data_IF_000492651290
#
_entry.id   IF_000492651290
#
_cell.length_a   1.000
_cell.length_b   1.000
_cell.length_c   1.000
_cell.angle_alpha   90.00
_cell.angle_beta   90.00
_cell.angle_gamma   90.00
#
_symmetry.space_group_name_H-M   'P 1'
#
loop_
_entity.id
_entity.type
_entity.pdbx_description
1 polymer ?
#
# COMPACT_ATOMS: atom_id res chain seq x y z
N UNK A 1 5.06 -7.59 25.70
CA UNK A 1 3.33 -7.51 25.57
C UNK A 1 3.64 -7.13 23.78
N UNK A 2 2.63 -7.55 22.63
CA UNK A 2 2.65 -7.41 21.76
C UNK A 2 2.26 -6.08 20.99
N UNK A 3 2.77 -5.76 20.07
CA UNK A 3 2.40 -4.63 18.97
C UNK A 3 0.65 -4.46 18.50
N UNK A 4 -0.08 -4.26 18.96
CA UNK A 4 -1.82 -3.87 18.42
C UNK A 4 -1.61 -3.92 17.00
N UNK A 5 -2.48 -4.52 16.69
CA UNK A 5 -2.65 -4.92 14.74
C UNK A 5 -1.67 -5.47 14.23
N UNK A 6 -0.50 -5.91 14.76
CA UNK A 6 0.73 -5.95 13.98
C UNK A 6 0.69 -7.73 14.10
N UNK A 7 1.09 -8.30 12.86
CA UNK A 7 1.44 -9.80 12.90
C UNK A 7 2.39 -9.95 13.98
N UNK A 8 2.16 -11.48 14.84
CA UNK A 8 3.25 -11.83 15.67
C UNK A 8 4.61 -11.70 15.05
N UNK A 9 4.84 -12.84 14.14
CA UNK A 9 5.76 -12.91 13.08
C UNK A 9 6.54 -12.06 12.70
N UNK A 10 6.02 -10.95 12.26
CA UNK A 10 6.55 -9.68 11.71
C UNK A 10 6.87 -9.04 13.16
N UNK A 11 6.03 -8.64 14.28
CA UNK A 11 6.44 -7.88 15.56
C UNK A 11 8.21 -8.49 16.02
N UNK A 12 7.66 -9.94 16.00
CA UNK A 12 9.21 -10.66 16.46
C UNK A 12 10.25 -10.56 15.66
N UNK A 13 10.33 -10.61 15.06
CA UNK A 13 11.61 -10.49 13.82
C UNK A 13 11.49 -9.34 13.67
N UNK A 14 11.38 -7.94 14.06
CA UNK A 14 11.60 -7.08 13.94
C UNK A 14 12.07 -6.52 15.18
N UNK A 15 11.71 -6.73 16.11
CA UNK A 15 12.24 -6.20 17.54
C UNK A 15 13.57 -7.20 17.80
N UNK A 16 13.94 -8.49 17.31
CA UNK A 16 15.00 -9.27 17.03
C UNK A 16 16.08 -8.28 16.28
N UNK A 17 15.47 -8.28 15.10
CA UNK A 17 16.33 -7.42 14.04
C UNK A 17 16.57 -6.05 14.64
N UNK A 18 16.04 -4.97 15.29
CA UNK A 18 16.48 -3.74 15.75
C UNK A 18 17.62 -3.95 17.61
N UNK A 19 16.66 -5.42 18.01
CA UNK A 19 17.98 -5.71 19.23
C UNK A 19 18.99 -6.22 18.72
N UNK A 20 19.54 -6.41 17.56
CA UNK A 20 21.10 -6.93 17.52
C UNK A 20 21.56 -7.19 15.76
N UNK A 21 21.07 -6.35 14.74
CA UNK A 21 20.73 -6.65 13.51
C UNK A 21 21.41 -5.36 12.87
N UNK A 22 21.21 -4.20 13.46
CA UNK A 22 21.43 -3.04 13.16
C UNK A 22 22.38 -2.31 12.68
N UNK A 23 23.16 -3.06 13.11
CA UNK A 23 25.09 -2.70 12.26
C UNK A 23 25.58 -3.85 11.66
N UNK A 24 24.73 -4.76 10.92
CA UNK A 24 25.04 -6.23 10.12
C UNK A 24 25.11 -5.63 9.39
N UNK A 25 26.00 -5.17 8.30
CA UNK A 25 26.59 -5.10 6.75
C UNK A 25 25.85 -5.55 5.75
N UNK A 26 25.11 -4.93 5.13
CA UNK A 26 23.85 -4.97 4.27
C UNK A 26 22.99 -6.10 4.75
N UNK A 27 22.46 -5.78 6.09
CA UNK A 27 20.94 -6.36 6.47
C UNK A 27 20.07 -6.34 5.60
N UNK A 28 18.88 -7.72 5.46
CA UNK A 28 17.92 -7.63 4.39
C UNK A 28 18.56 -7.82 2.82
N UNK A 29 19.70 -7.68 2.70
CA UNK A 29 20.37 -7.83 1.55
C UNK A 29 20.81 -8.95 1.53
N UNK A 30 21.82 -9.47 2.30
CA UNK A 30 22.01 -11.25 2.69
C UNK A 30 20.70 -11.96 3.09
N UNK A 31 20.93 -13.16 2.47
CA UNK A 31 20.74 -14.54 2.80
C UNK A 31 20.83 -14.92 3.56
N UNK A 32 20.57 -15.61 4.64
CA UNK A 32 20.44 -16.79 5.59
C UNK A 32 20.37 -18.41 5.03
N UNK A 33 20.69 -18.85 5.59
CA UNK A 33 20.65 -20.44 5.38
C UNK A 33 19.23 -21.00 4.97
N UNK A 34 19.15 -21.32 4.05
CA UNK A 34 17.90 -21.82 3.48
C UNK A 34 17.32 -22.35 4.11
N UNK A 35 17.59 -23.82 4.73
CA UNK A 35 17.20 -25.26 5.48
C UNK A 35 17.14 -23.94 6.72
N UNK A 36 17.21 -23.32 7.68
CA UNK A 36 17.45 -22.53 8.99
C UNK A 36 16.64 -21.77 9.07
N UNK A 37 16.12 -21.11 7.62
CA UNK A 37 14.87 -20.33 7.47
C UNK A 37 13.67 -21.02 7.32
N UNK A 38 13.45 -22.11 6.65
CA UNK A 38 12.58 -23.24 6.45
C UNK A 38 12.11 -23.51 7.98
N UNK A 39 13.26 -24.43 8.78
CA UNK A 39 13.01 -24.68 10.30
C UNK A 39 12.38 -23.38 11.17
N UNK A 40 12.97 -22.33 10.74
CA UNK A 40 12.37 -21.15 11.82
C UNK A 40 10.65 -20.78 11.47
N UNK A 41 10.55 -20.46 9.87
CA UNK A 41 9.56 -20.79 9.09
C UNK A 41 8.26 -22.03 10.03
N UNK A 42 8.47 -23.29 10.09
CA UNK A 42 7.66 -23.81 10.32
C UNK A 42 7.47 -23.49 11.71
N UNK A 43 8.46 -23.23 12.78
CA UNK A 43 8.58 -23.39 14.04
C UNK A 43 7.13 -22.33 14.59
N UNK A 44 7.51 -21.33 13.94
CA UNK A 44 6.15 -20.22 13.73
C UNK A 44 4.88 -20.47 13.28
N UNK A 45 4.59 -21.23 12.54
CA UNK A 45 3.72 -21.70 12.24
C UNK A 45 3.33 -23.22 12.85
N UNK A 46 3.52 -23.85 13.69
CA UNK A 46 3.15 -24.70 14.96
C UNK A 46 3.20 -23.46 16.06
N UNK A 47 4.09 -22.81 16.82
CA UNK A 47 3.27 -21.74 17.69
C UNK A 47 3.86 -20.73 17.87
N UNK A 48 4.03 -19.51 17.41
CA UNK A 48 4.62 -18.57 16.70
C UNK A 48 4.80 -17.64 18.53
N UNK A 49 3.61 -17.99 19.09
CA UNK A 49 4.56 -17.56 20.55
C UNK A 49 5.59 -18.25 21.45
N UNK A 50 5.80 -19.39 21.26
CA UNK A 50 7.13 -19.87 21.82
C UNK A 50 8.14 -19.88 20.95
N UNK A 51 8.10 -19.80 19.77
CA UNK A 51 9.19 -19.60 19.00
C UNK A 51 10.90 -19.06 19.99
N UNK A 52 11.95 -19.17 20.03
CA UNK A 52 12.64 -18.25 20.31
C UNK A 52 13.87 -17.84 19.30
N UNK A 53 13.70 -16.55 19.48
CA UNK A 53 14.99 -16.18 18.34
C UNK A 53 15.91 -15.73 18.91
N UNK A 54 16.91 -16.00 20.40
CA UNK A 54 17.59 -15.88 21.01
C UNK A 54 18.65 -16.05 20.16
N UNK A 55 20.14 -15.42 20.09
CA UNK A 55 21.08 -15.38 19.48
C UNK A 55 22.14 -16.57 19.62
N UNK A 56 21.23 -17.82 20.70
CA UNK A 56 21.72 -18.83 21.08
C UNK A 56 21.36 -20.27 19.89
N UNK A 57 19.77 -19.95 19.43
CA UNK A 57 18.52 -20.61 19.12
C UNK A 57 18.87 -20.35 17.67
N UNK A 58 18.98 -19.01 17.37
CA UNK A 58 19.04 -18.54 15.53
C UNK A 58 20.26 -17.43 15.68
N UNK A 59 21.38 -17.87 15.69
CA UNK A 59 22.84 -16.91 15.52
C UNK A 59 22.78 -16.14 14.45
N UNK A 60 22.26 -16.48 13.39
CA UNK A 60 22.38 -15.29 12.26
C UNK A 60 20.92 -14.66 11.72
N UNK A 61 21.45 -13.38 12.24
CA UNK A 61 20.25 -12.57 12.00
C UNK A 61 19.71 -12.44 10.46
N UNK A 62 19.94 -13.12 9.29
CA UNK A 62 19.94 -13.25 7.93
C UNK A 62 18.72 -14.21 7.89
N UNK A 63 18.89 -15.05 8.77
CA UNK A 63 17.31 -16.19 8.70
C UNK A 63 16.05 -15.33 9.18
N UNK A 64 16.14 -14.79 10.16
CA UNK A 64 15.21 -13.74 11.00
C UNK A 64 14.82 -12.85 9.32
N UNK A 65 15.17 -12.17 9.54
CA UNK A 65 15.26 -10.87 8.23
C UNK A 65 14.54 -11.83 6.85
N UNK A 66 15.07 -13.02 6.89
CA UNK A 66 14.79 -13.75 5.31
C UNK A 66 13.14 -14.43 5.94
N UNK A 67 13.11 -15.19 6.90
CA UNK A 67 12.05 -15.36 7.18
C UNK A 67 10.82 -14.17 7.54
N UNK A 68 11.34 -13.13 7.74
CA UNK A 68 9.96 -12.36 7.33
C UNK A 68 9.98 -11.76 5.81
N UNK A 69 10.91 -11.16 5.49
CA UNK A 69 10.88 -11.35 3.94
C UNK A 69 9.93 -12.15 3.06
N UNK A 70 10.36 -13.51 3.57
CA UNK A 70 9.43 -14.52 3.20
C UNK A 70 7.77 -15.27 3.74
N UNK A 71 7.43 -14.36 4.91
CA UNK A 71 6.54 -14.09 4.91
C UNK A 71 5.65 -13.12 4.56
N UNK A 72 6.02 -11.73 4.34
CA UNK A 72 5.36 -10.86 3.66
C UNK A 72 5.40 -10.88 2.32
N UNK A 73 5.78 -11.86 1.62
CA UNK A 73 5.71 -12.00 0.52
C UNK A 73 4.69 -13.23 0.14
N UNK A 74 4.65 -14.11 1.05
CA UNK A 74 3.46 -15.07 1.01
C UNK A 74 2.15 -14.93 1.99
N UNK A 75 1.66 -13.57 1.81
CA UNK A 75 0.57 -13.00 1.93
C UNK A 75 -0.20 -13.22 0.87
N UNK A 76 -1.66 -13.68 0.90
CA UNK A 76 -2.56 -13.76 -0.04
C UNK A 76 -2.83 -12.29 -0.67
N UNK A 77 -2.65 -11.30 -0.13
CA UNK A 77 -2.97 -9.68 -0.78
C UNK A 77 -1.53 -9.49 -0.52
N UNK A 78 -0.83 -8.61 -1.11
CA UNK A 78 0.44 -7.77 -0.89
C UNK A 78 -0.10 -7.03 0.37
N UNK A 79 0.84 -6.74 1.51
CA UNK A 79 0.44 -5.44 2.08
C UNK A 79 0.20 -3.87 1.55
N UNK A 80 1.24 -3.99 0.76
CA UNK A 80 0.56 -2.72 -0.45
C UNK A 80 -0.92 -3.44 -1.63
N UNK A 81 -2.24 -3.44 -0.55
CA UNK A 81 -3.31 -3.62 -1.89
C UNK A 81 -2.95 -3.30 -2.90
N UNK A 82 -3.45 -3.89 -3.72
CA UNK A 82 -3.30 -3.61 -5.51
C UNK A 82 -4.02 -2.08 -5.32
N UNK A 83 -4.78 -1.70 -5.29
CA UNK A 83 -5.59 -0.49 -4.80
C UNK A 83 -4.94 1.14 -4.59
N UNK A 84 -4.03 0.45 -3.41
CA UNK A 84 -3.36 1.38 -2.76
C UNK A 84 -1.78 1.63 -3.55
N UNK A 85 -1.27 0.16 -3.85
CA UNK A 85 -0.25 0.78 -4.81
C UNK A 85 -0.22 1.69 -6.59
N UNK A 86 -1.50 1.43 -7.10
CA UNK A 86 -1.86 2.02 -8.10
C UNK A 86 -2.03 3.85 -7.74
N UNK A 87 -2.72 3.84 -6.56
CA UNK A 87 -2.74 5.68 -6.15
C UNK A 87 -1.13 6.04 -5.66
N UNK A 88 -0.44 5.22 -4.97
CA UNK A 88 1.21 5.49 -4.27
C UNK A 88 1.68 5.71 -5.95
N UNK A 89 1.62 4.98 -7.27
CA UNK A 89 2.30 5.42 -8.20
C UNK A 89 2.16 6.91 -8.81
N UNK A 90 0.19 6.60 -8.66
CA UNK A 90 -0.28 7.98 -9.83
C UNK A 90 0.31 9.12 -8.54
N UNK A 91 0.03 9.25 -7.21
CA UNK A 91 0.60 10.08 -6.71
C UNK A 91 2.22 10.60 -6.70
N UNK A 92 3.04 9.92 -7.03
CA UNK A 92 4.52 9.74 -7.40
C UNK A 92 4.38 10.66 -8.54
N UNK A 93 3.60 9.83 -9.72
CA UNK A 93 4.39 11.06 -11.09
C UNK A 93 3.61 12.42 -10.84
N UNK A 94 2.63 13.13 -10.09
CA UNK A 94 2.26 14.66 -9.58
C UNK A 94 2.94 14.75 -8.93
N UNK A 95 4.03 14.24 -8.16
CA UNK A 95 4.84 15.27 -6.65
C UNK A 95 5.53 15.71 -7.39
N UNK A 96 5.57 17.20 -6.91
CA UNK A 96 5.94 18.57 -7.37
C UNK A 96 8.02 18.78 -6.73
N UNK A 97 8.76 18.46 -7.49
CA UNK A 97 10.33 18.97 -6.78
C UNK A 97 9.89 20.40 -6.03
N UNK A 98 9.12 21.39 -6.18
CA UNK A 98 9.22 22.60 -4.98
C UNK A 98 8.63 22.56 -3.87
N UNK A 99 7.70 21.20 -3.63
CA UNK A 99 6.99 20.95 -2.58
C UNK A 99 6.42 19.59 -2.16
N UNK A 100 7.47 19.57 -1.19
CA UNK A 100 8.23 18.14 -0.70
C UNK A 100 6.96 18.27 0.46
N UNK A 101 6.37 18.78 0.92
CA UNK A 101 5.80 18.92 2.50
C UNK A 101 4.41 18.18 1.46
N UNK A 102 4.00 18.88 0.57
CA UNK A 102 2.79 18.65 0.20
C UNK A 102 2.91 17.13 -0.91
N UNK A 103 3.73 17.29 -1.28
CA UNK A 103 4.11 15.51 -1.67
C UNK A 103 3.94 14.63 -0.67
N UNK A 104 4.20 14.87 0.48
CA UNK A 104 4.65 14.08 1.98
C UNK A 104 3.59 13.97 2.30
N UNK A 105 2.67 15.05 2.51
CA UNK A 105 0.80 14.84 3.20
C UNK A 105 0.19 14.14 2.12
N UNK A 106 0.55 14.19 0.88
CA UNK A 106 -0.43 13.25 -0.35
C UNK A 106 0.14 11.91 -0.58
N UNK A 107 1.45 11.07 0.05
CA UNK A 107 1.90 9.65 0.48
C UNK A 107 1.59 9.48 1.36
N UNK A 108 1.02 10.08 2.59
CA UNK A 108 0.65 9.48 3.75
C UNK A 108 -1.01 9.59 3.83
N UNK A 109 -1.94 10.80 3.30
CA UNK A 109 -3.26 9.95 3.10
C UNK A 109 -3.33 9.30 2.43
N UNK A 110 -2.62 8.69 1.45
CA UNK A 110 -3.15 7.37 0.57
C UNK A 110 -2.83 6.29 1.72
N UNK A 111 -1.66 6.50 2.50
CA UNK A 111 -1.33 4.86 3.48
C UNK A 111 -2.89 5.09 4.73
N UNK A 112 -3.58 5.93 4.91
CA UNK A 112 -4.75 6.30 5.44
C UNK A 112 -5.98 5.22 4.80
N UNK A 113 -6.07 4.89 3.66
CA UNK A 113 -7.02 4.48 3.01
C UNK A 113 -6.37 2.80 3.47
N UNK A 114 -5.70 2.32 3.69
CA UNK A 114 -4.88 0.81 4.33
C UNK A 114 -6.34 0.34 4.89
N UNK A 115 -6.66 -1.14 5.00
CA UNK A 115 -7.50 -1.72 6.40
C UNK A 115 -6.32 -1.79 7.50
N UNK A 116 -6.89 -1.36 8.80
CA UNK A 116 -6.55 -0.73 10.18
C UNK A 116 -5.08 -2.10 10.22
N UNK A 117 -5.44 -3.49 10.22
CA UNK A 117 -4.48 -4.19 10.54
C UNK A 117 -3.12 -3.99 9.18
N UNK A 118 -3.23 -4.19 7.89
CA UNK A 118 -2.25 -3.52 7.14
C UNK A 118 -2.03 -2.23 7.30
N UNK A 119 -2.29 -1.76 7.68
CA UNK A 119 -1.98 0.03 8.27
C UNK A 119 -0.78 0.10 9.21
N UNK A 120 -1.40 -0.69 10.31
CA UNK A 120 -0.30 -0.77 11.57
C UNK A 120 0.64 -1.30 11.24
N UNK A 121 0.59 -2.63 10.14
CA UNK A 121 1.76 -3.35 9.66
C UNK A 121 2.69 -2.80 9.02
N UNK A 122 2.46 -2.13 8.26
CA UNK A 122 3.39 -1.44 7.08
C UNK A 122 4.08 -0.15 7.80
N UNK A 123 2.93 0.54 8.81
CA UNK A 123 3.55 1.64 9.71
C UNK A 123 5.02 1.33 10.49
N UNK A 124 4.86 0.19 10.78
CA UNK A 124 5.83 -0.56 11.87
C UNK A 124 6.74 -1.28 11.30
N UNK A 125 6.59 -1.42 9.82
CA UNK A 125 7.52 -2.15 9.33
C UNK A 125 8.44 -0.26 8.23
N UNK A 126 7.49 0.30 7.62
CA UNK A 126 8.42 1.47 7.67
C UNK A 126 9.26 2.47 8.44
N UNK A 127 8.73 1.94 9.85
CA UNK A 127 9.62 2.63 10.98
C UNK A 127 10.80 2.09 11.28
N UNK A 128 10.68 0.69 11.22
CA UNK A 128 11.92 -0.27 11.01
C UNK A 128 12.98 0.04 9.97
N UNK A 129 12.07 -0.15 8.62
CA UNK A 129 13.03 0.18 8.02
C UNK A 129 14.09 1.82 7.98
N UNK A 130 13.21 2.92 8.36
CA UNK A 130 13.92 3.77 8.46
C UNK A 130 14.98 4.33 9.37
N UNK A 131 14.48 3.29 10.51
CA UNK A 131 15.59 3.04 11.61
C UNK A 131 17.16 2.46 11.05
N UNK A 132 16.99 1.47 10.34
CA UNK A 132 17.83 0.81 9.79
C UNK A 132 18.67 1.59 8.51
N UNK A 133 17.54 2.31 7.71
CA UNK A 133 18.71 3.91 6.87
C UNK A 133 19.17 4.56 7.84
N UNK A 134 18.97 4.67 9.35
CA UNK A 134 20.06 5.60 10.59
C UNK A 134 20.67 4.70 10.78
N UNK A 135 21.34 3.76 10.57
CA UNK A 135 22.44 3.10 10.80
C UNK A 135 23.80 2.58 9.71
N UNK A 136 24.67 2.34 10.67
CA UNK A 136 26.10 2.22 10.41
C UNK A 136 25.76 0.69 9.24
N UNK A 137 24.76 0.19 8.59
CA UNK A 137 25.14 -0.94 8.20
C UNK A 137 25.16 -1.14 6.58
N UNK A 138 24.94 -0.16 5.78
CA UNK A 138 25.29 0.44 4.71
C UNK A 138 24.42 0.61 3.59
N UNK A 139 22.88 0.37 4.07
CA UNK A 139 21.99 0.10 3.61
C UNK A 139 21.40 1.76 3.45
N UNK A 140 21.10 2.46 1.98
CA UNK A 140 20.47 3.42 1.75
C UNK A 140 18.95 3.15 1.53
N UNK A 141 18.15 3.81 1.07
CA UNK A 141 16.95 3.79 1.03
C UNK A 141 16.45 3.19 -0.25
N UNK A 142 17.77 3.41 -1.02
CA UNK A 142 17.73 2.87 -2.88
C UNK A 142 17.89 1.35 -2.27
N UNK A 143 18.87 0.93 -1.81
CA UNK A 143 19.25 -0.62 -2.08
C UNK A 143 18.02 -1.15 -0.98
N UNK A 144 17.39 -0.75 0.61
CA UNK A 144 16.40 -1.48 1.01
C UNK A 144 15.11 -1.52 0.16
N UNK A 145 14.83 -0.25 -0.75
CA UNK A 145 13.81 -0.41 -1.79
C UNK A 145 13.97 -2.08 -2.50
N UNK A 146 15.14 -2.07 -3.24
CA UNK A 146 15.19 -3.10 -3.77
C UNK A 146 15.01 -4.30 -3.21
N UNK A 147 15.28 -4.68 -2.04
CA UNK A 147 14.79 -5.63 -1.04
C UNK A 147 13.51 -6.06 -0.48
N UNK A 148 12.44 -4.55 -0.64
CA UNK A 148 11.64 -5.03 -0.35
C UNK A 148 10.24 -4.22 -1.01
N UNK A 149 10.46 -3.30 -1.95
CA UNK A 149 10.15 -3.01 -2.84
C UNK A 149 8.53 -4.57 -3.67
N UNK A 150 9.81 -4.92 -4.05
CA UNK A 150 9.35 -6.47 -4.87
C UNK A 150 8.00 -7.21 -3.76
N UNK A 151 8.94 -7.18 -2.44
CA UNK A 151 8.16 -7.96 -1.69
C UNK A 151 7.21 -7.53 -0.85
N UNK A 152 6.86 -6.29 -0.86
CA UNK A 152 5.57 -5.67 -0.32
C UNK A 152 4.79 -5.51 -1.29
N UNK A 153 4.44 -5.17 -2.70
CA UNK A 153 3.74 -4.68 -3.80
C UNK A 153 3.38 -5.61 -5.14
N UNK A 154 4.44 -6.84 -5.19
CA UNK A 154 4.58 -7.60 -6.25
C UNK A 154 3.69 -9.26 -5.66
N UNK A 155 2.82 -9.43 -6.35
CA UNK A 155 2.52 -10.25 -6.39
C UNK A 155 2.40 -11.47 -7.50
N UNK A 156 3.10 -12.72 -7.53
CA UNK A 156 3.10 -13.65 -8.71
C UNK A 156 1.88 -13.91 -9.61
N UNK A 157 1.58 -13.37 -10.28
CA UNK A 157 0.28 -13.79 -11.04
C UNK A 157 0.72 -14.85 -12.47
N UNK A 158 0.82 -15.58 -12.04
CA UNK A 158 0.79 -16.92 -13.54
C UNK A 158 0.57 -16.72 -14.78
N UNK A 159 -0.49 -15.82 -15.11
CA UNK A 159 -0.32 -15.37 -16.60
C UNK A 159 -0.61 -13.71 -17.03
N UNK A 160 0.14 -12.99 -16.09
CA UNK A 160 0.24 -11.88 -15.76
C UNK A 160 1.05 -10.85 -16.65
N UNK A 161 1.43 -10.01 -17.44
CA UNK A 161 2.50 -8.77 -17.87
C UNK A 161 3.52 -9.27 -16.97
N UNK A 162 4.72 -8.70 -17.83
CA UNK A 162 6.29 -9.17 -17.16
C UNK A 162 6.33 -8.17 -15.97
N UNK A 163 6.47 -8.63 -15.54
CA UNK A 163 6.87 -8.01 -13.65
C UNK A 163 7.42 -6.79 -13.62
N UNK A 164 7.01 -5.58 -13.25
CA UNK A 164 7.17 -4.39 -13.49
C UNK A 164 8.09 -4.10 -12.24
N UNK A 165 9.66 -4.30 -11.66
CA UNK A 165 10.04 -3.80 -10.53
C UNK A 165 10.89 -2.45 -10.12
N UNK A 166 10.50 -1.56 -11.28
CA UNK A 166 11.28 -0.28 -10.89
C UNK A 166 10.21 0.39 -10.41
N UNK A 167 8.84 0.20 -10.80
CA UNK A 167 8.00 1.12 -10.10
C UNK A 167 7.74 0.92 -8.56
N UNK A 168 7.77 -0.80 -7.88
CA UNK A 168 7.83 -0.55 -6.38
C UNK A 168 8.99 -0.14 -5.58
N UNK A 169 9.61 -0.26 -6.71
CA UNK A 169 11.33 0.52 -5.78
C UNK A 169 11.04 1.99 -5.67
N UNK A 170 11.10 2.48 -6.78
CA UNK A 170 10.91 3.74 -6.53
C UNK A 170 9.72 4.18 -5.60
N UNK A 171 8.72 3.55 -5.65
CA UNK A 171 7.45 4.28 -4.61
C UNK A 171 7.89 3.84 -3.09
N UNK A 172 8.20 1.93 -2.54
CA UNK A 172 8.92 2.32 -1.56
C UNK A 172 10.33 3.24 -1.39
N UNK A 173 10.92 3.54 -2.47
CA UNK A 173 12.59 4.33 -1.85
C UNK A 173 11.90 5.87 -1.19
N UNK A 174 10.91 6.48 -2.41
CA UNK A 174 10.51 7.86 -2.01
C UNK A 174 9.73 7.90 -0.75
N UNK A 175 8.69 6.81 -0.57
CA UNK A 175 8.22 6.64 0.72
C UNK A 175 9.17 6.08 1.97
N UNK A 176 10.54 5.89 1.65
CA UNK A 176 11.49 6.05 2.76
C UNK A 176 12.38 7.06 2.90
N UNK A 177 12.72 8.05 1.77
CA UNK A 177 13.37 9.34 1.81
C UNK A 177 12.47 10.12 2.65
N UNK A 178 10.86 10.29 2.51
CA UNK A 178 9.99 11.27 3.10
C UNK A 178 9.90 10.94 4.45
N UNK A 179 10.03 9.45 4.55
CA UNK A 179 9.80 8.96 6.33
C UNK A 179 10.39 9.45 7.25
N UNK A 180 9.36 9.82 8.41
CA UNK A 180 10.11 10.21 9.71
C UNK A 180 11.18 9.73 10.24
N UNK A 181 12.14 9.75 10.54
CA UNK A 181 13.54 9.17 11.45
C UNK A 181 12.67 9.53 13.07
N UNK A 182 12.50 8.90 13.59
CA UNK A 182 12.17 8.70 15.06
C UNK A 182 13.73 9.47 15.70
N UNK A 183 13.26 10.67 15.92
CA UNK A 183 14.21 11.58 17.26
C UNK A 183 12.19 11.74 17.98
N UNK A 184 13.06 12.24 19.30
CA UNK A 184 12.22 12.63 20.31
C UNK A 184 11.04 12.94 20.20
N UNK A 185 10.46 13.70 18.77
CA UNK A 185 9.31 14.38 18.60
C UNK A 185 8.09 13.02 17.77
N UNK A 186 8.52 12.45 17.53
CA UNK A 186 7.41 10.85 16.70
C UNK A 186 6.16 10.75 17.39
N UNK A 187 6.23 10.59 19.13
CA UNK A 187 4.55 10.89 19.26
C UNK A 187 4.15 11.53 18.58
N UNK A 188 4.14 13.41 18.50
CA UNK A 188 3.58 14.21 17.47
C UNK A 188 3.16 14.07 16.50
N UNK A 189 4.26 13.65 15.82
CA UNK A 189 4.05 13.26 13.73
C UNK A 189 2.71 12.14 13.78
N UNK A 190 2.62 10.75 15.02
CA UNK A 190 1.90 9.81 14.84
C UNK A 190 0.66 10.15 15.19
N UNK A 191 0.74 11.02 16.43
CA UNK A 191 -0.40 11.55 17.09
C UNK A 191 -1.19 12.20 15.95
N UNK A 192 -0.71 13.34 15.62
CA UNK A 192 -1.24 14.14 13.94
C UNK A 192 -1.84 13.59 12.96
N UNK A 193 -0.51 12.12 12.38
CA UNK A 193 -1.15 11.29 11.44
C UNK A 193 -2.40 10.29 11.79
N UNK A 194 -2.19 9.95 13.18
CA UNK A 194 -3.71 9.24 13.58
C UNK A 194 -4.86 10.04 13.64
N UNK A 195 -4.95 11.49 13.84
CA UNK A 195 -5.65 12.61 14.11
C UNK A 195 -6.28 13.27 12.75
N UNK A 196 -5.16 12.92 11.98
CA UNK A 196 -5.84 13.82 10.34
C UNK A 196 -7.00 12.21 9.91
N UNK A 197 -6.84 11.12 10.34
CA UNK A 197 -8.13 10.04 9.72
C UNK A 197 -9.14 10.33 10.57
N UNK A 198 -9.02 10.77 11.88
CA UNK A 198 -10.54 11.17 12.75
C UNK A 198 -11.06 12.49 11.97
N UNK A 199 -10.18 13.02 11.77
CA UNK A 199 -10.67 14.26 11.18
C UNK A 199 -11.16 14.23 9.25
N UNK A 200 -10.57 13.15 8.91
CA UNK A 200 -11.42 12.44 7.36
C UNK A 200 -12.66 11.70 8.10
N UNK A 201 -12.75 11.18 8.84
CA UNK A 201 -13.75 9.70 9.30
C UNK A 201 -15.44 11.05 10.01
N UNK A 202 -14.92 12.27 10.50
CA UNK A 202 -16.05 12.85 10.80
C UNK A 202 -16.38 13.36 9.91
N UNK A 203 -15.64 14.56 8.79
CA UNK A 203 -16.03 14.63 7.41
C UNK A 203 -17.03 14.02 6.53
N UNK A 204 -16.40 12.66 6.60
CA UNK A 204 -17.56 11.90 5.86
C UNK A 204 -18.60 11.35 6.35
N UNK A 205 -19.31 11.10 8.09
CA UNK A 205 -20.16 11.31 8.79
C UNK A 205 -20.66 12.82 8.64
N UNK A 206 -20.13 14.01 8.42
CA UNK A 206 -20.91 14.91 8.49
C UNK A 206 -21.62 15.62 6.86
N UNK A 207 -20.98 14.99 6.01
CA UNK A 207 -21.40 14.95 4.56
C UNK A 207 -22.73 13.72 4.50
N UNK A 208 -22.74 12.48 5.25
CA UNK A 208 -23.93 11.93 5.04
C UNK A 208 -25.04 13.09 5.91
N UNK A 209 -24.36 13.17 7.16
CA UNK A 209 -25.99 14.38 8.26
C UNK A 209 -26.11 15.35 7.15
N UNK A 210 -25.56 15.60 6.05
CA UNK A 210 -25.99 17.04 5.64
C UNK A 210 -26.82 16.60 4.48
N UNK A 211 -26.46 15.64 3.76
CA UNK A 211 -27.21 14.64 2.66
C UNK A 211 -28.59 14.17 3.43
N UNK A 212 -28.41 13.37 4.21
CA UNK A 212 -29.25 13.13 5.18
C UNK A 212 -30.79 14.55 5.57
N UNK A 213 -30.06 15.41 5.61
CA UNK A 213 -31.22 16.20 6.42
C UNK A 213 -31.81 17.02 4.71
N UNK A 214 -30.93 17.07 3.59
CA UNK A 214 -31.69 17.86 2.82
C UNK A 214 -32.49 16.62 1.89
N UNK A 215 -32.75 15.69 2.15
CA UNK A 215 -33.50 14.20 1.92
C UNK A 215 -34.81 14.36 2.88
N UNK A 216 -35.02 14.90 3.81
CA UNK A 216 -35.77 15.44 4.60
C UNK A 216 -36.79 16.57 4.48
N UNK A 217 -35.99 17.58 3.84
CA UNK A 217 -37.01 18.52 3.10
C UNK A 217 -38.30 18.26 2.52
N UNK A 218 -37.71 17.40 1.47
CA UNK A 218 -38.04 16.77 -0.25
C UNK A 218 -39.65 16.05 0.13
N UNK A 219 -39.89 15.77 1.04
CA UNK A 219 -40.79 14.38 1.57
C UNK A 219 -42.14 15.13 2.47
N UNK A 220 -42.08 16.70 2.68
CA UNK A 220 -43.45 17.50 3.00
C UNK A 220 -44.00 18.11 1.75
N UNK A 221 -44.09 17.83 0.82
CA UNK A 221 -44.87 18.21 -0.12
C UNK A 221 -45.65 17.79 -1.29
N UNK A 222 -46.58 17.12 -0.66
CA UNK A 222 -47.37 16.24 -1.82
C UNK A 222 -49.01 15.91 -0.86
N UNK A 223 -49.44 17.06 -1.00
CA UNK A 223 -51.14 16.81 -0.50
C UNK A 223 -51.78 17.74 -0.69
N UNK A 224 -52.59 17.77 -1.93
CA UNK A 224 -53.70 18.65 -2.07
C UNK A 224 -53.91 19.69 -3.03
N UNK A 225 -54.63 20.13 -4.35
CA UNK A 225 -56.01 20.45 -5.05
C UNK A 225 -56.20 21.55 -5.30
N UNK A 226 -56.89 21.69 -6.48
CA UNK A 226 -56.86 23.01 -7.04
C UNK A 226 -57.95 24.10 -6.72
N UNK A 227 -57.45 25.24 -7.05
CA UNK A 227 -58.65 25.87 -7.59
C UNK A 227 -58.33 27.37 -7.82
N UNK A 228 -58.48 27.88 -9.15
CA UNK A 228 -59.24 29.34 -9.29
C UNK A 228 -57.93 31.02 -9.21
N UNK A 229 -58.02 31.05 -10.74
CA UNK A 229 -58.33 32.35 -10.91
C UNK A 229 -57.33 33.34 -10.48
N UNK A 230 -56.59 33.92 -11.59
CA UNK A 230 -56.41 35.98 -12.03
C UNK A 230 -55.20 36.19 -11.71
N UNK A 231 -54.58 36.84 -12.35
CA UNK A 231 -53.99 38.16 -12.81
C UNK A 231 -52.31 38.53 -11.96
N UNK A 232 -51.77 38.84 -13.22
CA UNK A 232 -51.00 40.21 -13.16
C UNK A 232 -49.63 40.52 -12.65
N UNK A 233 -48.93 41.03 -14.10
CA UNK A 233 -47.52 41.79 -13.77
C UNK A 233 -46.19 41.41 -13.56
N UNK A 234 -45.74 41.79 -14.14
CA UNK A 234 -43.80 42.59 -13.96
C UNK A 234 -43.06 40.96 -13.69
N UNK A 235 -42.19 41.08 -14.93
CA UNK A 235 -41.11 41.77 -15.82
C UNK A 235 -39.86 42.08 -14.75
N UNK A 236 -38.81 41.81 -14.94
CA UNK A 236 -37.37 41.85 -15.91
C UNK A 236 -36.35 40.85 -15.58
N UNK A 237 -35.77 40.55 -16.63
CA UNK A 237 -34.32 40.06 -16.97
C UNK A 237 -34.14 39.20 -16.12
N UNK A 238 -33.69 37.94 -17.76
CA UNK A 238 -32.75 37.99 -18.07
C UNK A 238 -31.15 37.39 -17.45
N UNK A 239 -30.92 36.92 -17.82
CA UNK A 239 -29.64 35.93 -19.12
C UNK A 239 -29.55 34.50 -19.17
N UNK A 240 -30.06 33.47 -19.43
CA UNK A 240 -29.83 33.04 -20.46
C UNK A 240 -28.24 31.82 -20.21
N UNK A 241 -28.60 30.35 -20.53
CA UNK A 241 -28.51 29.65 -21.39
C UNK A 241 -27.54 28.66 -21.60
N UNK A 242 -26.74 27.60 -21.91
CA UNK A 242 -28.16 26.93 -21.99
C UNK A 242 -27.40 25.25 -22.24
N UNK A 243 -27.76 24.18 -22.40
CA UNK A 243 -28.21 23.35 -23.14
C UNK A 243 -27.70 22.97 -24.33
N UNK A 244 -26.65 21.81 -24.74
CA UNK A 244 -27.33 20.35 -24.86
C UNK A 244 -26.32 19.33 -24.82
N UNK A 245 -25.78 18.34 -24.76
CA UNK A 245 -26.82 17.19 -25.03
C UNK A 245 -26.16 16.80 -26.59
N UNK A 246 -25.58 15.08 -26.76
CA UNK A 246 -25.95 14.57 -27.57
C UNK A 246 -25.08 14.02 -28.49
N UNK A 247 -24.28 12.91 -28.31
CA UNK A 247 -24.04 11.40 -29.24
C UNK A 247 -23.85 11.39 -30.41
N UNK A 248 -22.52 10.32 -30.52
CA UNK A 248 -22.44 9.90 -31.23
C UNK A 248 -21.60 9.78 -32.71
N UNK A 249 -20.50 9.44 -33.63
CA UNK A 249 -20.53 8.52 -34.44
C UNK A 249 -18.92 8.20 -34.60
N UNK A 250 -18.48 6.90 -34.69
CA UNK A 250 -17.44 6.47 -35.53
C UNK A 250 -16.85 6.99 -36.75
N UNK A 251 -15.57 7.14 -37.04
CA UNK A 251 -14.41 6.18 -38.14
C UNK A 251 -13.40 6.86 -38.90
N UNK A 252 -12.54 5.84 -38.51
CA UNK A 252 -11.52 5.70 -39.91
C UNK A 252 -9.89 6.22 -39.40
N UNK A 253 -9.06 5.26 -39.82
CA UNK A 253 -7.49 5.38 -39.43
C UNK A 253 -7.15 6.65 -40.65
N UNK A 254 -5.62 6.60 -40.60
CA UNK A 254 -4.67 6.04 -41.69
C UNK A 254 -3.21 5.48 -41.11
N UNK A 255 -3.07 4.28 -41.41
CA UNK A 255 -1.64 3.73 -41.95
C UNK A 255 -0.69 4.85 -41.75
N UNK A 256 0.74 4.25 -41.06
CA UNK A 256 2.04 4.43 -41.02
C UNK A 256 2.85 3.39 -40.80
N UNK A 257 3.41 2.43 -42.01
CA UNK A 257 4.31 1.30 -41.51
C UNK A 257 5.57 1.56 -41.54
N UNK A 258 6.55 0.60 -40.70
CA UNK A 258 8.04 0.87 -41.15
C UNK A 258 8.49 -0.07 -40.52
N UNK A 259 8.94 -1.49 -41.11
CA UNK A 259 9.34 -2.89 -41.00
C UNK A 259 10.47 -2.55 -40.04
N UNK A 260 10.92 -3.50 -39.68
CA UNK A 260 12.12 -4.31 -39.73
C UNK A 260 12.50 -5.49 -38.32
N UNK A 261 13.07 -6.70 -38.91
CA UNK A 261 13.77 -7.95 -38.59
C UNK A 261 13.27 -9.06 -37.33
N UNK A 262 12.64 -9.94 -37.57
CA UNK A 262 12.72 -11.12 -36.88
C UNK A 262 14.04 -11.40 -36.32
N UNK A 263 14.03 -12.18 -35.09
CA UNK A 263 15.15 -13.67 -35.49
C UNK A 263 14.77 -14.25 -34.04
N UNK A 264 14.08 -15.24 -34.66
CA UNK A 264 14.46 -16.92 -34.43
C UNK A 264 15.26 -16.83 -33.36
N UNK A 265 14.66 -17.11 -32.50
CA UNK A 265 15.39 -18.43 -31.29
C UNK A 265 14.61 -19.27 -30.39
N UNK A 266 14.76 -20.86 -31.22
CA UNK A 266 14.01 -21.91 -30.20
C UNK A 266 14.48 -21.83 -28.86
N UNK A 267 14.28 -22.19 -27.85
CA UNK A 267 14.61 -23.25 -26.95
C UNK A 267 13.39 -24.31 -26.07
N UNK A 268 13.55 -25.47 -26.29
CA UNK A 268 12.56 -26.15 -26.04
C UNK A 268 12.19 -26.50 -24.21
N UNK A 269 11.19 -26.79 -24.14
CA UNK A 269 9.92 -26.92 -22.97
C UNK A 269 10.92 -28.15 -22.46
N UNK A 270 11.00 -28.22 -20.80
CA UNK A 270 10.53 -29.50 -20.11
C UNK A 270 9.98 -29.07 -19.11
N UNK A 271 8.95 -30.31 -19.01
CA UNK A 271 7.87 -30.55 -18.48
C UNK A 271 8.00 -30.40 -16.80
N UNK A 272 7.66 -30.35 -15.99
CA UNK A 272 7.80 -30.99 -13.96
C UNK A 272 7.08 -29.88 -13.03
N UNK A 273 5.54 -30.93 -13.35
CA UNK A 273 4.86 -31.10 -11.70
C UNK A 273 4.17 -29.98 -10.76
N UNK A 274 3.22 -29.34 -10.97
CA UNK A 274 2.62 -28.79 -10.13
C UNK A 274 2.21 -29.32 -8.80
N UNK A 275 2.86 -29.54 -7.62
CA UNK A 275 2.24 -29.83 -6.41
C UNK A 275 1.36 -29.15 -5.23
N UNK A 276 -0.11 -29.28 -5.15
CA UNK A 276 -0.73 -28.35 -4.63
C UNK A 276 -0.90 -27.61 -3.25
N UNK A 277 -0.01 -26.71 -2.74
CA UNK A 277 0.10 -26.13 -1.80
C UNK A 277 -1.11 -25.62 -1.17
N UNK A 278 -2.02 -26.02 -0.14
CA UNK A 278 -2.69 -25.23 0.52
C UNK A 278 -2.30 -23.90 1.25
N UNK A 279 -3.55 -23.10 1.09
CA UNK A 279 -2.93 -21.50 1.68
C UNK A 279 -2.96 -21.28 2.81
N UNK A 280 -2.32 -20.17 3.60
CA UNK A 280 -1.78 -20.11 5.13
C UNK A 280 -2.99 -19.03 5.29
N UNK A 281 -3.74 -18.53 4.54
CA UNK A 281 -4.83 -17.54 5.02
C UNK A 281 -6.07 -17.41 5.49
N UNK A 282 -5.91 -19.33 5.63
CA UNK A 282 -7.66 -19.52 6.28
C UNK A 282 -7.37 -19.75 7.90
N UNK A 283 -6.67 -19.76 8.74
CA UNK A 283 -6.27 -19.34 9.81
C UNK A 283 -6.32 -17.98 10.55
N UNK A 284 -5.94 -17.25 10.16
CA UNK A 284 -5.35 -15.83 10.98
C UNK A 284 -7.01 -14.57 10.66
N UNK A 285 -7.83 -14.97 10.22
CA UNK A 285 -8.57 -13.77 10.45
C UNK A 285 -9.82 -14.70 11.71
#
# INVERSE_FOLDING_TARGET
>A
MGVPNVPIIVWRCVEEVERRGLDIIGLYRLCGSATKKRILREAFERNARSVNLSPDNVPDINVITGVLKDYLRELPEPLFTKCLYQMMVDALAVCLPDDPQGNAKLMFSILDCLPKVNRCTLIYLLDHLAMVVSQCNKMSPASLAVCFGPVLMLHSEENGPPLDFQQPIAVLKYLLEIWPVKSDSSEDFFSRFSASSSYASSRAQQQSAATAAAAAATASTATGTATGTAAVAGNIGAHRAALAASTLTSSTAPNYGTTRSSRVLHSTTTTGQASTGDSLVSRFT
#
